data_IF_671009910367
#
_entry.id   IF_671009910367
#
_cell.length_a   1.000
_cell.length_b   1.000
_cell.length_c   1.000
_cell.angle_alpha   90.00
_cell.angle_beta   90.00
_cell.angle_gamma   90.00
#
_symmetry.space_group_name_H-M   'P 1'
#
loop_
_entity.id
_entity.type
_entity.pdbx_description
1 polymer ?
#
# COMPACT_ATOMS: atom_id res chain seq x y z
N UNK A 1 -4.64 14.30 0.78
CA UNK A 1 -3.77 13.96 1.40
C UNK A 1 -2.63 13.26 0.92
N UNK A 2 -1.06 13.62 1.42
CA UNK A 2 0.09 12.88 1.22
C UNK A 2 -0.03 11.99 1.74
N UNK A 3 0.69 10.77 1.76
CA UNK A 3 0.87 9.59 2.23
C UNK A 3 2.02 10.01 3.51
N UNK A 4 3.18 10.49 2.85
CA UNK A 4 4.46 10.63 3.02
C UNK A 4 4.35 11.83 4.24
N UNK A 5 3.20 12.57 4.57
CA UNK A 5 3.43 13.70 5.57
C UNK A 5 2.78 12.87 6.57
N UNK A 6 2.40 11.29 6.37
CA UNK A 6 1.74 10.82 7.12
C UNK A 6 2.37 9.14 7.52
N UNK A 7 3.52 9.46 6.80
CA UNK A 7 4.66 8.56 6.96
C UNK A 7 5.67 9.21 8.05
N UNK A 8 5.57 10.32 7.51
CA UNK A 8 6.78 10.99 8.22
C UNK A 8 6.12 11.16 9.89
N UNK A 9 5.13 11.57 10.37
CA UNK A 9 4.52 11.68 11.35
C UNK A 9 4.74 10.40 12.75
N UNK A 10 3.86 9.10 11.65
CA UNK A 10 3.98 7.92 12.29
C UNK A 10 6.11 7.75 12.84
N UNK A 11 6.33 8.03 11.63
CA UNK A 11 8.03 7.94 11.97
C UNK A 11 8.57 8.57 12.92
N UNK A 12 8.41 9.63 13.16
CA UNK A 12 8.61 10.65 14.67
C UNK A 12 7.86 10.47 16.07
N UNK A 13 6.69 9.82 15.51
CA UNK A 13 5.86 9.11 17.14
C UNK A 13 7.06 7.76 17.22
N UNK A 14 7.78 7.30 16.49
CA UNK A 14 7.94 5.79 17.09
C UNK A 14 9.77 6.40 17.36
N UNK A 15 10.17 6.91 16.87
CA UNK A 15 11.85 7.46 16.76
C UNK A 15 11.73 8.90 18.09
N UNK A 16 10.72 9.62 18.54
CA UNK A 16 10.91 10.59 19.33
C UNK A 16 11.73 11.46 18.64
N UNK A 17 12.06 11.67 17.77
CA UNK A 17 13.36 12.28 17.12
C UNK A 17 13.35 13.11 15.96
N UNK A 18 13.09 14.07 14.83
CA UNK A 18 13.73 14.76 13.52
C UNK A 18 14.77 14.20 13.27
N UNK A 19 15.83 14.29 14.10
CA UNK A 19 17.15 13.90 13.16
C UNK A 19 17.45 12.35 12.85
N UNK A 20 16.43 11.33 14.32
CA UNK A 20 16.70 9.88 13.50
C UNK A 20 15.54 10.09 12.64
N UNK A 21 14.53 10.43 12.44
CA UNK A 21 13.53 10.02 11.52
C UNK A 21 14.45 10.39 10.00
N UNK A 22 14.92 11.71 9.91
CA UNK A 22 15.67 12.26 8.93
C UNK A 22 16.65 10.88 8.18
N UNK A 23 17.58 10.67 8.71
CA UNK A 23 18.11 9.74 8.57
C UNK A 23 17.85 8.81 8.51
N UNK A 24 16.46 7.87 9.02
CA UNK A 24 15.98 6.73 8.76
C UNK A 24 15.23 6.83 7.20
N UNK A 25 14.56 8.33 7.23
CA UNK A 25 13.93 7.70 5.41
C UNK A 25 14.88 8.69 4.71
N UNK A 26 16.01 8.58 5.08
CA UNK A 26 17.46 9.47 3.22
C UNK A 26 17.14 10.75 3.40
N UNK A 27 16.43 12.12 4.39
CA UNK A 27 15.94 13.18 4.28
C UNK A 27 16.73 13.65 5.29
N UNK A 28 16.75 15.47 4.97
CA UNK A 28 17.04 16.13 5.62
C UNK A 28 16.32 16.36 7.02
N UNK A 29 16.49 17.07 7.82
CA UNK A 29 16.06 17.61 8.97
C UNK A 29 15.04 18.55 8.52
N UNK A 30 15.13 19.36 7.78
CA UNK A 30 14.36 20.25 7.40
C UNK A 30 13.53 20.47 6.78
N UNK A 31 13.44 18.77 5.79
CA UNK A 31 12.37 18.19 4.76
C UNK A 31 11.78 17.74 6.09
N UNK A 32 12.03 16.85 7.33
CA UNK A 32 10.95 16.37 8.17
C UNK A 32 10.25 17.14 8.41
N UNK A 33 10.93 18.39 8.96
CA UNK A 33 9.94 19.78 9.83
C UNK A 33 9.27 20.13 8.51
N UNK A 34 9.54 20.26 7.88
CA UNK A 34 8.60 20.86 6.58
C UNK A 34 7.31 20.26 6.29
N UNK A 35 7.84 18.86 6.12
CA UNK A 35 6.58 17.91 6.41
C UNK A 35 5.78 18.03 7.28
N UNK A 36 6.12 18.13 8.61
CA UNK A 36 5.33 18.03 10.05
C UNK A 36 4.29 19.14 9.71
N UNK A 37 4.84 20.59 9.32
CA UNK A 37 4.77 21.85 9.77
C UNK A 37 3.45 22.02 8.38
N UNK A 38 3.34 20.59 7.57
CA UNK A 38 2.30 20.79 6.23
C UNK A 38 1.14 20.19 6.48
N UNK A 39 1.32 19.25 7.48
CA UNK A 39 0.63 18.21 7.88
C UNK A 39 -0.01 18.84 9.13
N UNK A 40 0.56 19.80 10.11
CA UNK A 40 -0.33 20.41 10.88
C UNK A 40 -0.95 21.81 10.68
N UNK A 41 -0.54 22.72 9.22
CA UNK A 41 -1.60 23.29 8.63
C UNK A 41 -2.88 22.30 8.23
N UNK A 42 -2.55 21.06 7.83
CA UNK A 42 -3.57 20.35 7.13
C UNK A 42 -4.88 19.71 8.16
N UNK A 43 -4.22 19.54 9.35
CA UNK A 43 -5.08 18.97 10.23
C UNK A 43 -5.62 20.73 11.62
N UNK A 44 -4.92 21.77 11.08
CA UNK A 44 -5.41 23.16 11.46
C UNK A 44 -4.94 22.42 13.31
N UNK A 45 -3.91 21.75 13.66
CA UNK A 45 -3.58 22.12 14.88
C UNK A 45 -1.77 21.56 15.52
N UNK A 46 -0.87 21.84 16.08
CA UNK A 46 -0.04 21.14 16.30
C UNK A 46 -0.10 19.68 16.74
N UNK A 47 0.82 19.01 16.43
CA UNK A 47 0.50 17.34 16.45
C UNK A 47 1.91 16.79 17.85
N UNK A 48 2.99 17.66 17.53
CA UNK A 48 3.93 17.62 18.17
C UNK A 48 4.36 18.31 18.74
N UNK A 49 4.87 18.36 20.43
CA UNK A 49 5.48 19.30 21.72
C UNK A 49 7.06 18.96 21.63
N UNK A 50 7.77 20.29 21.84
CA UNK A 50 9.50 19.95 21.70
C UNK A 50 9.54 20.44 23.32
N UNK A 51 10.26 19.71 23.80
CA UNK A 51 10.34 19.91 25.09
C UNK A 51 11.93 20.63 25.66
N UNK A 52 11.83 21.88 26.14
CA UNK A 52 12.65 22.91 25.96
C UNK A 52 13.89 22.20 26.52
N UNK A 53 14.09 21.05 27.67
CA UNK A 53 15.27 20.69 27.82
C UNK A 53 15.69 19.50 27.47
N UNK A 54 14.89 18.61 26.17
CA UNK A 54 15.02 17.77 25.99
C UNK A 54 15.08 17.63 24.30
N UNK A 55 15.95 17.10 23.15
CA UNK A 55 15.93 16.74 21.88
C UNK A 55 14.86 15.72 21.97
N UNK A 56 14.10 15.24 22.51
CA UNK A 56 12.55 14.45 22.58
C UNK A 56 11.58 15.35 22.27
N UNK A 57 10.98 14.90 21.26
CA UNK A 57 9.58 15.03 20.82
C UNK A 57 8.35 14.46 21.37
N UNK A 58 7.58 14.82 21.95
CA UNK A 58 5.92 14.12 22.85
C UNK A 58 5.32 14.59 21.49
N UNK A 59 3.73 13.51 21.22
CA UNK A 59 2.73 13.77 20.96
C UNK A 59 1.54 14.99 21.42
N UNK A 60 0.98 15.58 20.67
CA UNK A 60 -0.08 16.59 21.45
C UNK A 60 -1.32 15.33 21.89
N UNK A 61 -2.39 16.20 22.00
CA UNK A 61 -3.73 15.52 22.37
C UNK A 61 -4.28 15.30 20.55
N UNK A 62 -4.19 16.49 20.13
CA UNK A 62 -4.11 16.25 19.23
C UNK A 62 -3.55 15.38 17.95
N UNK A 63 -2.19 15.32 18.02
CA UNK A 63 -1.11 14.14 17.18
C UNK A 63 -1.51 12.18 18.43
N UNK A 64 -2.33 12.35 19.52
CA UNK A 64 -2.58 11.10 19.92
C UNK A 64 -3.78 10.42 19.62
N UNK A 65 -4.97 11.44 19.05
CA UNK A 65 -5.79 11.22 18.11
C UNK A 65 -5.53 11.03 16.95
N UNK A 66 -4.63 11.82 16.12
CA UNK A 66 -4.04 11.57 14.70
C UNK A 66 -3.79 10.18 14.62
N UNK A 67 -2.48 9.67 15.04
CA UNK A 67 -1.59 8.37 15.55
C UNK A 67 -2.47 7.46 15.47
N UNK A 68 -3.37 7.24 15.25
CA UNK A 68 -4.26 5.28 14.89
C UNK A 68 -4.42 5.31 13.85
N UNK A 69 -4.96 6.55 13.37
CA UNK A 69 -6.09 6.92 11.79
C UNK A 69 -5.13 6.83 10.99
N UNK A 70 -3.59 7.55 11.44
CA UNK A 70 -2.58 7.41 10.27
C UNK A 70 -1.81 6.17 10.18
N UNK A 71 -1.70 5.09 11.43
CA UNK A 71 -1.24 4.07 11.14
C UNK A 71 -2.15 3.62 10.17
N UNK A 72 -3.25 3.12 10.45
CA UNK A 72 -4.34 2.44 9.70
C UNK A 72 -4.21 2.87 8.55
N UNK A 73 -4.13 4.26 7.38
CA UNK A 73 -4.22 4.61 6.30
C UNK A 73 -2.84 3.56 5.93
N UNK A 74 -1.97 4.09 6.61
CA UNK A 74 -0.36 3.70 5.76
C UNK A 74 -0.58 2.36 5.41
N UNK A 75 -1.10 1.34 6.49
CA UNK A 75 -1.62 -0.08 6.53
C UNK A 75 -2.19 -0.12 5.27
N UNK A 76 -3.58 0.54 4.87
CA UNK A 76 -4.33 -0.07 4.50
C UNK A 76 -3.58 0.24 3.03
N UNK A 77 -2.70 1.47 2.47
CA UNK A 77 -2.22 2.00 1.49
C UNK A 77 -1.40 1.08 0.58
N UNK A 78 -0.66 0.27 2.16
CA UNK A 78 0.57 -0.46 2.05
C UNK A 78 -0.36 -1.44 0.88
N UNK A 79 -1.51 -1.81 1.52
CA UNK A 79 -1.92 -3.35 1.09
C UNK A 79 -2.80 -3.22 -0.21
N UNK A 80 -3.09 -2.22 -0.44
CA UNK A 80 -3.65 -1.79 -1.95
C UNK A 80 -2.95 -2.20 -2.74
N UNK A 81 -1.70 -1.18 -2.73
CA UNK A 81 -0.92 -1.09 -3.44
C UNK A 81 0.15 -2.75 -3.73
N UNK A 82 0.25 -3.24 -2.97
CA UNK A 82 0.44 -5.06 -3.16
C UNK A 82 -0.71 -5.36 -3.99
N UNK A 83 -2.18 -5.30 -3.47
CA UNK A 83 -2.92 -5.93 -4.50
C UNK A 83 -2.45 -6.01 -5.52
N UNK A 84 -2.78 -4.27 -5.89
CA UNK A 84 -2.49 -3.56 -7.84
C UNK A 84 -1.48 -4.36 -8.47
N UNK A 85 0.09 -4.46 -7.19
CA UNK A 85 0.83 -5.34 -8.40
C UNK A 85 0.86 -6.74 -8.72
N UNK A 86 0.02 -7.20 -7.54
CA UNK A 86 -0.21 -8.97 -7.56
C UNK A 86 -1.16 -8.56 -8.83
N UNK A 87 -1.85 -8.06 -8.92
CA UNK A 87 -2.79 -7.85 -10.19
C UNK A 87 -2.22 -7.78 -11.37
N UNK A 88 -0.96 -6.99 -11.70
CA UNK A 88 -0.49 -6.58 -12.76
C UNK A 88 0.89 -7.67 -12.72
N UNK A 89 1.41 -8.14 -11.90
CA UNK A 89 2.44 -9.56 -12.09
C UNK A 89 1.62 -10.77 -12.28
N UNK A 90 0.40 -11.19 -12.41
CA UNK A 90 0.05 -12.42 -12.73
C UNK A 90 0.12 -12.53 -14.03
N UNK A 91 0.57 -13.92 -14.57
CA UNK A 91 0.50 -13.80 -15.89
C UNK A 91 -1.19 -14.26 -16.91
N UNK A 92 -1.30 -13.85 -17.92
CA UNK A 92 -2.19 -13.68 -18.55
C UNK A 92 -1.71 -15.35 -19.15
N UNK A 93 -3.43 -16.10 -18.59
CA UNK A 93 -2.80 -17.08 -19.97
C UNK A 93 -4.33 -17.72 -20.37
N UNK A 94 -4.23 -17.19 -21.55
CA UNK A 94 -5.03 -17.57 -22.73
C UNK A 94 -5.79 -18.93 -22.53
N UNK A 95 -6.80 -19.03 -22.88
CA UNK A 95 -7.25 -20.45 -23.17
C UNK A 95 -8.48 -20.58 -23.79
N UNK A 96 -8.68 -21.41 -24.97
CA UNK A 96 -9.62 -21.97 -25.83
C UNK A 96 -10.22 -23.20 -25.33
N UNK A 97 -11.43 -23.47 -25.37
CA UNK A 97 -12.27 -24.16 -25.01
C UNK A 97 -13.25 -24.47 -25.99
N UNK A 98 -13.66 -25.85 -26.46
CA UNK A 98 -14.62 -25.90 -26.83
C UNK A 98 -16.02 -26.04 -26.61
N UNK A 99 -17.28 -25.25 -26.73
CA UNK A 99 -18.54 -25.18 -25.99
C UNK A 99 -18.66 -26.37 -25.56
N UNK A 100 -18.82 -27.65 -25.89
CA UNK A 100 -19.18 -28.88 -25.74
C UNK A 100 -18.00 -29.83 -24.18
N UNK A 101 -17.02 -29.12 -24.33
CA UNK A 101 -16.13 -29.73 -23.12
C UNK A 101 -15.79 -28.55 -22.11
N UNK A 102 -16.43 -27.47 -22.38
CA UNK A 102 -16.53 -25.91 -21.16
C UNK A 102 -16.69 -26.34 -19.86
N UNK A 103 -18.19 -27.14 -19.57
CA UNK A 103 -18.39 -27.70 -18.51
C UNK A 103 -17.26 -28.22 -17.41
N UNK A 104 -16.91 -29.36 -18.79
CA UNK A 104 -15.63 -30.84 -18.30
C UNK A 104 -14.32 -29.84 -18.16
N UNK A 105 -14.33 -28.67 -18.35
CA UNK A 105 -13.11 -28.20 -18.41
C UNK A 105 -13.04 -27.34 -17.00
N UNK A 106 -13.81 -26.41 -16.97
CA UNK A 106 -13.69 -25.62 -15.80
C UNK A 106 -14.15 -26.49 -14.39
N UNK A 107 -14.38 -27.67 -14.40
CA UNK A 107 -14.54 -28.70 -13.18
C UNK A 107 -12.74 -29.26 -12.78
N UNK A 108 -12.47 -29.68 -13.67
CA UNK A 108 -11.45 -29.90 -13.86
C UNK A 108 -10.06 -29.11 -13.57
N UNK A 109 -9.96 -27.62 -14.17
CA UNK A 109 -8.63 -26.19 -14.24
C UNK A 109 -9.14 -25.75 -13.00
N UNK A 110 -10.00 -26.08 -12.23
CA UNK A 110 -10.13 -25.56 -11.17
C UNK A 110 -9.43 -26.41 -9.37
N UNK A 111 -9.11 -27.41 -10.24
CA UNK A 111 -8.54 -28.61 -9.22
C UNK A 111 -7.23 -29.13 -9.39
N UNK A 112 -7.07 -28.53 -10.87
CA UNK A 112 -5.49 -28.92 -10.99
C UNK A 112 -4.69 -27.36 -11.39
N UNK A 113 -5.02 -26.02 -11.38
CA UNK A 113 -4.23 -25.14 -11.12
C UNK A 113 -5.10 -24.36 -9.81
N UNK A 114 -4.14 -23.51 -9.61
CA UNK A 114 -4.04 -22.68 -8.61
C UNK A 114 -4.09 -21.09 -9.20
N UNK A 115 -5.79 -21.14 -9.39
CA UNK A 115 -6.54 -20.51 -10.45
C UNK A 115 -5.79 -19.05 -9.70
N UNK A 116 -5.70 -18.47 -8.54
CA UNK A 116 -5.40 -17.37 -7.48
C UNK A 116 -3.64 -16.70 -8.53
N UNK A 117 -3.37 -17.55 -8.73
CA UNK A 117 -2.00 -17.11 -9.79
C UNK A 117 -2.16 -16.81 -10.72
N UNK A 118 -3.33 -16.82 -11.72
CA UNK A 118 -3.12 -16.66 -13.24
C UNK A 118 -4.37 -15.71 -13.26
N UNK A 119 -4.09 -15.05 -14.08
CA UNK A 119 -5.06 -14.11 -15.02
C UNK A 119 -5.85 -15.39 -15.89
N UNK A 120 -6.69 -15.72 -15.91
CA UNK A 120 -7.37 -16.49 -16.62
C UNK A 120 -7.91 -16.01 -17.98
N UNK A 121 -8.25 -15.73 -18.83
CA UNK A 121 -8.91 -15.17 -20.13
C UNK A 121 -9.27 -16.76 -20.89
N UNK A 122 -10.79 -16.82 -20.93
CA UNK A 122 -11.27 -18.23 -21.58
C UNK A 122 -11.83 -17.30 -23.08
N UNK A 123 -11.64 -17.90 -24.19
CA UNK A 123 -12.56 -17.71 -25.31
C UNK A 123 -12.92 -18.95 -26.03
N UNK A 124 -14.46 -18.90 -25.84
CA UNK A 124 -14.81 -20.31 -27.09
C UNK A 124 -14.53 -19.39 -28.35
N UNK A 125 -14.07 -20.75 -29.08
CA UNK A 125 -14.20 -20.94 -30.26
C UNK A 125 -14.74 -21.94 -30.69
N UNK A 126 -15.32 -21.75 -31.95
CA UNK A 126 -16.37 -22.65 -32.91
C UNK A 126 -15.62 -22.75 -33.90
N UNK A 127 -13.95 -22.71 -34.00
CA UNK A 127 -13.40 -23.07 -35.12
C UNK A 127 -12.20 -24.17 -34.70
N UNK A 128 -11.78 -25.17 -35.41
CA UNK A 128 -10.35 -26.15 -35.45
C UNK A 128 -9.57 -25.25 -35.89
N UNK A 129 -8.94 -24.67 -35.93
CA UNK A 129 -7.58 -24.31 -36.05
C UNK A 129 -6.96 -24.87 -35.26
N UNK A 130 -5.85 -25.55 -35.49
CA UNK A 130 -4.78 -26.03 -35.09
C UNK A 130 -3.52 -25.52 -36.17
N UNK A 131 -2.98 -24.30 -35.35
CA UNK A 131 -1.82 -23.77 -35.74
C UNK A 131 -0.82 -24.64 -35.03
N UNK A 132 0.16 -25.59 -35.68
CA UNK A 132 1.49 -26.11 -35.79
C UNK A 132 2.68 -25.41 -34.80
#
# INVERSE_FOLDING_TARGET
MDTELLDTFVHISKTRSFTKTAEAMCLTQAAVSARIKQLENLVGHPVFIRCKNSHAVHLTKSGHALLPFASEFINSWAMIRKEINNIHDKPILNISVYPALANFFFEKVTILFDIERFQLNIHQSNNMSFTE
#
